data_IF_081525106381
#
_entry.id   IF_081525106381
#
_cell.length_a   1.000
_cell.length_b   1.000
_cell.length_c   1.000
_cell.angle_alpha   90.00
_cell.angle_beta   90.00
_cell.angle_gamma   90.00
#
_symmetry.space_group_name_H-M   'P 1'
#
loop_
_entity.id
_entity.type
_entity.pdbx_description
1 polymer ?
#
# COMPACT_ATOMS: atom_id res chain seq x y z
N UNK A 1 -15.60 -13.34 -11.39
CA UNK A 1 -16.13 -12.61 -10.14
C UNK A 1 -15.24 -13.50 -9.03
N UNK A 2 -15.11 -13.86 -8.74
CA UNK A 2 -14.14 -14.96 -7.52
C UNK A 2 -12.62 -13.88 -7.48
N UNK A 3 -11.83 -14.32 -8.51
CA UNK A 3 -11.02 -13.72 -8.74
C UNK A 3 -10.90 -12.38 -8.03
N UNK A 4 -11.51 -11.56 -8.85
CA UNK A 4 -11.09 -10.47 -8.42
C UNK A 4 -11.97 -9.95 -6.63
N UNK A 5 -12.91 -10.74 -6.33
CA UNK A 5 -12.93 -10.65 -5.19
C UNK A 5 -11.82 -10.89 -4.02
N UNK A 6 -11.52 -12.62 -4.11
CA UNK A 6 -10.08 -12.62 -3.29
C UNK A 6 -8.89 -11.20 -3.81
N UNK A 7 -8.53 -10.82 -4.66
CA UNK A 7 -7.63 -9.85 -4.71
C UNK A 7 -8.02 -8.64 -4.07
N UNK A 8 -9.03 -7.72 -4.47
CA UNK A 8 -9.93 -7.53 -3.22
C UNK A 8 -9.92 -7.38 -1.71
N UNK A 9 -10.06 -8.77 -1.19
CA UNK A 9 -10.06 -8.90 0.25
C UNK A 9 -8.55 -9.08 0.09
N UNK A 10 -7.81 -9.56 -0.12
CA UNK A 10 -5.89 -9.54 0.06
C UNK A 10 -5.72 -8.12 0.22
N UNK A 11 -5.75 -6.88 -0.58
CA UNK A 11 -5.61 -5.67 -0.48
C UNK A 11 -6.23 -4.93 0.66
N UNK A 12 -7.77 -5.33 1.34
CA UNK A 12 -8.15 -4.98 2.57
C UNK A 12 -7.18 -4.98 3.65
N UNK A 13 -7.14 -6.25 3.39
CA UNK A 13 -5.99 -7.34 4.94
C UNK A 13 -4.60 -7.05 4.43
N UNK A 14 -4.24 -5.59 3.82
CA UNK A 14 -3.21 -4.83 3.46
C UNK A 14 -1.78 -5.99 3.10
N UNK A 15 -2.21 -6.86 2.05
CA UNK A 15 -0.82 -7.15 1.05
C UNK A 15 -0.56 -6.10 0.70
N UNK A 16 1.18 -5.76 0.35
CA UNK A 16 1.80 -5.14 0.13
C UNK A 16 2.32 -5.31 -1.55
N UNK A 17 1.81 -6.29 -1.72
CA UNK A 17 1.80 -6.49 -3.39
C UNK A 17 0.81 -7.91 -3.59
N UNK A 18 0.28 -8.26 -4.88
CA UNK A 18 -0.49 -8.57 -5.59
C UNK A 18 0.68 -9.88 -6.72
N UNK A 19 0.72 -10.74 -6.63
CA UNK A 19 1.49 -11.39 -7.72
C UNK A 19 0.27 -12.48 -8.60
N UNK A 20 0.95 -12.51 -9.90
CA UNK A 20 0.29 -13.08 -10.89
C UNK A 20 1.41 -13.95 -11.20
N UNK A 21 0.52 -15.27 -11.41
CA UNK A 21 1.70 -16.83 -11.50
C UNK A 21 1.68 -17.17 -12.92
N UNK A 22 0.65 -18.13 -13.11
CA UNK A 22 0.56 -18.69 -14.42
C UNK A 22 0.18 -17.11 -15.26
N UNK A 23 -0.86 -17.05 -15.12
CA UNK A 23 -1.80 -15.66 -15.85
C UNK A 23 -0.34 -14.53 -16.20
N UNK A 24 0.42 -14.46 -16.34
CA UNK A 24 1.29 -13.39 -16.74
C UNK A 24 2.52 -14.91 -17.43
N UNK A 25 2.97 -15.65 -16.76
CA UNK A 25 4.09 -16.58 -17.29
C UNK A 25 3.93 -17.36 -18.37
N UNK A 26 2.50 -18.09 -18.81
CA UNK A 26 2.41 -18.86 -19.41
C UNK A 26 0.81 -18.89 -20.01
N UNK A 27 0.61 -17.32 -19.43
CA UNK A 27 -1.45 -17.04 -19.92
C UNK A 27 -0.79 -16.64 -21.25
N UNK A 28 -2.83 -17.22 -21.88
CA UNK A 28 -2.80 -16.31 -23.26
C UNK A 28 -2.67 -14.84 -23.43
N UNK A 29 -3.29 -13.77 -22.57
CA UNK A 29 -3.46 -12.71 -21.85
C UNK A 29 -2.80 -12.29 -20.70
N UNK A 30 -1.31 -11.82 -20.92
CA UNK A 30 -0.32 -11.45 -19.61
C UNK A 30 -0.92 -10.09 -19.46
N UNK A 31 -0.77 -9.18 -20.31
CA UNK A 31 -1.16 -7.25 -20.33
C UNK A 31 -2.53 -7.21 -19.68
N UNK A 32 -3.75 -8.29 -20.51
CA UNK A 32 -4.89 -8.06 -19.75
C UNK A 32 -5.08 -8.32 -18.17
N UNK A 33 -4.47 -9.17 -17.80
CA UNK A 33 -4.08 -9.58 -16.76
C UNK A 33 -3.54 -8.61 -15.65
N UNK A 34 -2.43 -7.97 -15.76
CA UNK A 34 -1.62 -6.97 -15.06
C UNK A 34 -3.02 -5.74 -15.06
N UNK A 35 -3.11 -5.46 -16.25
CA UNK A 35 -4.56 -4.34 -16.52
C UNK A 35 -5.50 -4.78 -15.30
N UNK A 36 -6.11 -5.50 -15.59
CA UNK A 36 -7.05 -6.05 -14.16
C UNK A 36 -6.95 -6.17 -13.29
N UNK A 37 -5.47 -6.77 -12.57
CA UNK A 37 -5.51 -6.30 -10.91
C UNK A 37 -5.19 -5.10 -11.11
N UNK A 38 -4.26 -4.12 -11.68
CA UNK A 38 -4.28 -2.62 -11.70
C UNK A 38 -5.58 -2.01 -11.44
N UNK A 39 -6.75 -1.83 -12.44
CA UNK A 39 -8.31 -1.85 -12.02
C UNK A 39 -8.74 -2.02 -10.76
N UNK A 40 -7.98 -3.74 -10.25
CA UNK A 40 -8.85 -3.98 -8.87
C UNK A 40 -8.11 -3.09 -7.60
N UNK A 41 -6.69 -2.77 -7.39
CA UNK A 41 -5.66 -1.97 -6.69
C UNK A 41 -6.42 -0.85 -6.61
N UNK A 42 -6.24 0.60 -7.92
CA UNK A 42 -6.80 1.11 -8.26
C UNK A 42 -8.91 1.68 -7.28
N UNK A 43 -9.23 0.58 -7.53
CA UNK A 43 -10.22 0.76 -7.48
C UNK A 43 -10.51 0.86 -5.73
N UNK A 44 -10.05 -0.44 -5.56
CA UNK A 44 -10.05 -0.54 -3.47
C UNK A 44 -9.11 0.42 -2.90
N UNK A 45 -7.96 0.99 -3.45
CA UNK A 45 -7.66 2.07 -2.52
C UNK A 45 -8.13 3.46 -2.68
N UNK A 46 -8.81 3.53 -3.84
CA UNK A 46 -9.65 4.85 -3.57
C UNK A 46 -10.97 4.68 -2.96
N UNK A 47 -11.45 3.43 -2.63
CA UNK A 47 -12.45 3.21 -1.24
C UNK A 47 -12.54 4.48 -0.05
N UNK A 48 -12.95 5.63 0.45
CA UNK A 48 -13.15 6.15 1.09
C UNK A 48 -12.52 5.27 2.91
N UNK A 49 -13.30 4.19 2.53
CA UNK A 49 -12.85 3.34 4.00
C UNK A 49 -11.36 2.88 3.89
N UNK A 50 -10.91 2.58 2.97
CA UNK A 50 -9.74 1.48 2.74
C UNK A 50 -8.70 2.18 4.24
N UNK A 51 -8.34 3.49 3.73
CA UNK A 51 -7.19 3.43 4.89
C UNK A 51 -7.80 3.54 6.66
N UNK A 52 -9.28 3.69 6.75
CA UNK A 52 -9.65 3.30 8.17
C UNK A 52 -9.49 1.90 8.38
N UNK A 53 -9.95 0.81 7.71
CA UNK A 53 -9.66 -0.42 7.50
C UNK A 53 -8.45 -0.73 8.09
N UNK A 54 -7.28 0.08 6.68
CA UNK A 54 -5.95 -0.40 7.21
C UNK A 54 -5.31 0.02 8.50
N UNK A 55 -5.67 1.04 8.87
CA UNK A 55 -5.61 1.51 10.54
C UNK A 55 -5.97 0.72 11.63
N UNK A 56 -6.77 0.37 11.26
CA UNK A 56 -7.55 -0.92 11.88
C UNK A 56 -7.14 -2.41 12.38
N UNK A 57 -6.33 -2.23 11.11
CA UNK A 57 -5.38 -3.52 10.95
C UNK A 57 -3.50 -3.16 11.75
N UNK A 58 -3.73 -2.00 11.72
CA UNK A 58 -2.32 -1.81 12.55
C UNK A 58 -1.99 -2.65 13.56
N UNK A 59 -0.87 -3.48 13.73
CA UNK A 59 -0.62 -4.57 14.59
C UNK A 59 0.83 -3.75 15.12
N UNK A 60 0.77 -3.83 16.59
CA UNK A 60 2.30 -3.20 17.57
C UNK A 60 3.49 -2.62 16.53
N UNK A 61 3.55 -1.28 16.70
CA UNK A 61 4.65 -0.37 16.27
C UNK A 61 5.59 -0.70 17.31
N UNK A 62 6.84 -1.06 16.41
CA UNK A 62 8.09 -1.16 17.73
C UNK A 62 8.48 0.88 17.78
N UNK A 63 8.97 1.30 19.16
CA UNK A 63 9.07 2.13 19.77
C UNK A 63 10.08 2.36 19.52
N UNK A 64 10.82 2.79 18.35
CA UNK A 64 12.38 3.26 17.45
C UNK A 64 11.92 4.53 17.64
N UNK A 65 12.87 5.27 17.44
CA UNK A 65 13.23 7.10 16.48
C UNK A 65 12.75 6.64 15.13
N UNK A 66 12.89 5.91 14.41
CA UNK A 66 12.36 5.80 12.91
C UNK A 66 11.33 6.03 13.09
N UNK A 67 10.14 4.71 13.76
CA UNK A 67 8.84 4.79 14.00
C UNK A 67 8.28 6.17 14.11
N UNK A 68 8.94 6.56 15.18
CA UNK A 68 8.30 7.97 15.66
C UNK A 68 8.35 9.27 14.62
N UNK A 69 9.43 9.08 14.06
CA UNK A 69 9.53 9.93 12.58
C UNK A 69 9.11 9.99 11.30
N UNK A 70 8.77 8.30 11.03
CA UNK A 70 7.48 8.48 10.05
C UNK A 70 6.25 8.41 10.47
N UNK A 71 5.49 8.16 11.52
CA UNK A 71 4.49 8.47 12.49
C UNK A 71 4.09 9.98 12.48
N UNK A 72 5.24 10.76 12.67
CA UNK A 72 4.89 12.53 12.36
C UNK A 72 4.96 12.55 10.89
N UNK A 73 5.50 12.50 10.07
CA UNK A 73 5.55 12.67 8.74
C UNK A 73 4.50 12.18 8.39
N UNK A 74 3.92 11.42 8.49
CA UNK A 74 2.28 10.84 7.77
C UNK A 74 1.60 11.99 8.53
N UNK A 75 1.59 12.46 9.79
CA UNK A 75 0.76 13.37 10.38
C UNK A 75 0.31 15.25 9.70
N UNK A 76 1.58 14.76 9.47
CA UNK A 76 2.31 16.25 9.13
C UNK A 76 1.49 16.36 7.18
N UNK A 77 2.09 15.02 6.78
CA UNK A 77 1.53 15.18 5.02
C UNK A 77 0.21 15.59 5.18
N UNK A 78 -0.58 15.00 6.18
CA UNK A 78 -2.38 14.89 6.06
C UNK A 78 -2.15 16.32 6.27
N UNK A 79 -1.92 16.81 7.47
CA UNK A 79 -2.31 18.37 8.56
C UNK A 79 -2.00 19.24 7.18
N UNK A 80 -1.12 19.31 6.37
CA UNK A 80 -0.22 20.22 5.37
C UNK A 80 -0.62 20.31 4.08
N UNK A 81 -1.39 19.09 3.44
CA UNK A 81 -1.43 18.73 2.41
C UNK A 81 -1.06 17.99 1.86
N UNK A 82 0.52 18.29 2.21
CA UNK A 82 1.26 17.74 1.17
C UNK A 82 0.72 16.78 -0.03
N UNK A 83 2.20 16.55 -1.14
CA UNK A 83 1.41 15.73 -2.61
C UNK A 83 2.27 14.74 -2.27
N UNK A 84 3.45 14.43 -1.34
CA UNK A 84 4.36 13.31 -1.22
C UNK A 84 4.91 13.48 -0.10
N UNK A 85 6.10 12.35 0.79
CA UNK A 85 6.68 12.22 1.59
C UNK A 85 7.95 11.88 1.35
N UNK A 86 9.00 12.26 1.38
CA UNK A 86 10.53 11.72 0.61
C UNK A 86 11.57 11.18 1.36
N UNK A 87 11.82 10.12 1.43
CA UNK A 87 12.38 9.63 2.35
C UNK A 87 13.79 9.17 1.73
N UNK A 88 15.20 9.99 1.88
CA UNK A 88 16.07 9.25 1.34
C UNK A 88 16.66 8.15 2.53
N UNK A 89 17.48 6.84 2.08
CA UNK A 89 17.59 5.75 2.27
C UNK A 89 18.95 5.27 1.56
N UNK A 90 19.32 4.50 2.70
CA UNK A 90 20.54 3.35 1.89
C UNK A 90 19.92 2.36 1.26
N UNK A 91 19.56 1.73 2.43
CA UNK A 91 19.32 0.19 2.84
C UNK A 91 17.64 0.32 2.95
N UNK A 92 17.14 1.06 2.79
CA UNK A 92 15.45 1.03 2.58
C UNK A 92 14.35 0.78 3.63
N UNK A 93 15.66 0.42 5.43
CA UNK A 93 14.55 0.83 6.33
C UNK A 93 13.75 1.66 6.82
N UNK A 94 14.27 2.62 6.55
CA UNK A 94 13.32 4.02 6.43
C UNK A 94 12.04 3.91 5.62
N UNK A 95 12.54 3.31 4.24
CA UNK A 95 11.25 3.97 3.36
C UNK A 95 10.24 2.56 3.34
N UNK A 96 10.68 1.46 4.37
CA UNK A 96 9.71 0.32 4.88
C UNK A 96 9.15 0.84 5.81
N UNK A 97 9.68 1.30 6.67
CA UNK A 97 8.64 2.14 7.99
C UNK A 97 8.20 2.62 7.65
N UNK A 98 8.18 4.05 6.48
CA UNK A 98 7.07 4.82 5.65
C UNK A 98 6.07 4.58 5.06
N UNK A 99 6.46 3.38 4.60
CA UNK A 99 5.04 2.47 3.58
C UNK A 99 4.39 1.38 4.87
N UNK A 100 4.91 1.45 6.08
CA UNK A 100 3.53 0.50 7.02
C UNK A 100 2.95 1.42 7.49
N UNK A 101 3.23 3.02 7.49
CA UNK A 101 2.54 3.95 7.87
C UNK A 101 1.10 4.26 6.89
N UNK A 102 1.15 3.25 5.77
CA UNK A 102 0.04 3.76 4.85
C UNK A 102 -0.34 4.74 4.96
N UNK A 103 0.51 5.80 4.45
CA UNK A 103 0.57 6.86 4.42
C UNK A 103 -1.02 7.75 2.82
N UNK A 104 -1.45 8.14 2.90
CA UNK A 104 -2.40 8.40 1.92
C UNK A 104 -2.07 9.25 0.59
N UNK A 105 -0.49 9.69 0.74
CA UNK A 105 0.18 10.27 -0.11
C UNK A 105 1.34 9.09 -0.49
N UNK A 106 1.67 9.26 -1.81
CA UNK A 106 3.27 8.73 -2.15
C UNK A 106 4.10 8.86 -1.34
N UNK A 107 4.91 7.39 -1.06
CA UNK A 107 6.10 7.98 -0.81
C UNK A 107 7.68 7.48 -1.81
N UNK A 108 8.43 8.44 -1.71
CA UNK A 108 9.46 8.87 -2.50
C UNK A 108 10.74 8.75 -2.38
#
# INVERSE_FOLDING_TARGET
RAEASDVATAIYDGADAIMLSAESAAGKFPEESVAMQQRIINRVESDPHYHKYLDQLSMSKKDTATDAITTAARQIAQTVKAKAIVCFTLQGSTVLRAAQERATVPVL
#
